data_IF_779718849484
#
_entry.id   IF_779718849484
#
_cell.length_a   1.000
_cell.length_b   1.000
_cell.length_c   1.000
_cell.angle_alpha   90.00
_cell.angle_beta   90.00
_cell.angle_gamma   90.00
#
_symmetry.space_group_name_H-M   'P 1'
#
loop_
_entity.id
_entity.type
_entity.pdbx_description
1 polymer ?
#
# COMPACT_ATOMS: atom_id res chain seq x y z
N UNK A 1 3.57 -19.31 10.39
CA UNK A 1 3.38 -18.75 11.97
C UNK A 1 2.34 -17.91 11.93
N UNK A 2 1.45 -17.53 12.68
CA UNK A 2 0.88 -16.75 13.48
C UNK A 2 1.76 -16.45 15.01
N UNK A 3 1.48 -15.15 14.88
CA UNK A 3 2.18 -14.66 16.45
C UNK A 3 1.74 -13.09 16.99
N UNK A 4 2.15 -12.65 17.86
CA UNK A 4 1.62 -11.54 18.61
C UNK A 4 0.59 -11.50 19.24
N UNK A 5 0.04 -10.18 20.10
CA UNK A 5 -1.58 -10.15 20.74
C UNK A 5 -2.79 -9.70 20.27
N UNK A 6 -3.27 -10.52 20.82
CA UNK A 6 -4.82 -10.99 21.11
C UNK A 6 -5.44 -10.98 22.22
N UNK A 7 -6.76 -9.84 22.38
CA UNK A 7 -7.47 -9.97 23.54
C UNK A 7 -8.92 -9.62 23.52
N UNK A 8 -9.30 -10.80 23.29
CA UNK A 8 -11.05 -11.24 22.20
C UNK A 8 -11.95 -12.09 23.02
N UNK A 9 -13.43 -11.72 22.92
CA UNK A 9 -14.26 -12.65 23.59
C UNK A 9 -14.91 -14.00 22.10
N UNK A 10 -14.10 -13.79 20.99
CA UNK A 10 -14.43 -14.83 20.06
C UNK A 10 -13.88 -15.90 20.59
N UNK A 11 -13.84 -17.40 20.17
CA UNK A 11 -13.68 -18.41 20.25
C UNK A 11 -13.20 -18.49 18.42
N UNK A 12 -11.81 -18.70 18.57
CA UNK A 12 -11.39 -18.46 17.04
C UNK A 12 -10.13 -20.03 16.71
N UNK A 13 -11.08 -20.46 15.80
CA UNK A 13 -9.43 -21.78 15.20
C UNK A 13 -8.59 -21.08 14.27
N UNK A 14 -7.83 -20.55 14.87
CA UNK A 14 -6.55 -19.70 13.97
C UNK A 14 -5.99 -20.78 12.90
N UNK A 15 -5.55 -22.18 13.05
CA UNK A 15 -5.11 -22.86 12.54
C UNK A 15 -5.86 -23.00 10.95
N UNK A 16 -7.15 -23.08 11.33
CA UNK A 16 -8.37 -22.97 10.17
C UNK A 16 -8.41 -21.60 9.43
N UNK A 17 -8.37 -20.75 9.67
CA UNK A 17 -8.54 -18.96 9.40
C UNK A 17 -7.09 -19.63 8.85
N UNK A 18 -5.53 -19.62 8.76
CA UNK A 18 -4.46 -19.79 8.01
C UNK A 18 -4.71 -20.86 6.65
N UNK A 19 -5.48 -21.86 7.15
CA UNK A 19 -5.30 -23.19 6.15
C UNK A 19 -6.29 -22.48 5.04
N UNK A 20 -7.35 -22.47 5.48
CA UNK A 20 -8.91 -21.79 4.24
C UNK A 20 -7.98 -20.52 3.66
N UNK A 21 -6.82 -18.95 4.48
CA UNK A 21 -6.48 -18.35 3.80
C UNK A 21 -5.81 -18.66 2.60
N UNK A 22 -4.90 -19.96 2.90
CA UNK A 22 -3.67 -20.37 1.94
C UNK A 22 -4.54 -20.64 0.74
N UNK A 23 -5.39 -21.61 0.93
CA UNK A 23 -6.34 -22.81 -0.50
C UNK A 23 -6.62 -21.75 -1.03
N UNK A 24 -7.51 -20.77 -0.51
CA UNK A 24 -8.10 -19.56 -0.88
C UNK A 24 -7.49 -18.41 -1.76
N UNK A 25 -6.28 -18.36 -1.37
CA UNK A 25 -5.04 -17.77 -2.60
C UNK A 25 -4.98 -19.01 -3.82
N UNK A 26 -4.70 -19.82 -3.62
CA UNK A 26 -4.26 -20.97 -4.62
C UNK A 26 -3.11 -21.90 -3.93
N UNK A 27 -2.39 -21.69 -2.95
CA UNK A 27 -1.76 -22.49 -2.34
C UNK A 27 -2.43 -24.31 -1.57
N UNK A 28 -2.29 -25.16 -2.98
CA UNK A 28 -2.43 -26.18 -2.75
C UNK A 28 -1.78 -27.65 -2.74
N UNK A 29 -0.58 -27.48 -2.97
CA UNK A 29 0.25 -28.33 -3.28
C UNK A 29 1.83 -27.45 -2.78
N UNK A 30 2.80 -28.95 -2.51
CA UNK A 30 4.55 -28.20 -2.48
C UNK A 30 4.36 -28.20 -3.76
N UNK A 31 4.33 -28.36 -5.07
CA UNK A 31 4.48 -28.10 -6.50
C UNK A 31 4.11 -26.54 -6.57
N UNK A 32 3.22 -26.03 -5.84
CA UNK A 32 2.95 -24.29 -6.14
C UNK A 32 3.25 -23.36 -4.80
N UNK A 33 4.44 -24.06 -4.06
CA UNK A 33 4.95 -23.40 -3.22
C UNK A 33 4.49 -23.56 -1.65
N UNK A 34 3.55 -24.29 -1.38
CA UNK A 34 3.21 -24.65 -0.08
C UNK A 34 1.85 -25.39 -0.35
N UNK A 35 1.69 -26.39 0.35
CA UNK A 35 0.14 -27.14 0.90
C UNK A 35 -0.20 -26.94 1.77
N UNK A 36 -1.80 -25.77 1.62
CA UNK A 36 -2.54 -25.68 2.72
C UNK A 36 -2.93 -26.18 4.02
N UNK A 37 -2.83 -27.80 3.25
CA UNK A 37 -3.94 -29.16 4.10
C UNK A 37 -2.23 -29.91 5.10
N UNK A 38 -1.66 -29.98 4.32
CA UNK A 38 -0.01 -30.22 4.73
C UNK A 38 1.23 -29.21 5.79
N UNK A 39 0.71 -28.36 5.17
CA UNK A 39 1.84 -27.04 5.81
C UNK A 39 1.56 -26.93 7.57
N UNK A 40 3.07 -27.33 8.24
CA UNK A 40 2.90 -26.31 9.85
C UNK A 40 2.35 -25.41 9.93
N UNK A 41 1.32 -25.37 10.78
CA UNK A 41 0.89 -24.06 11.36
C UNK A 41 1.05 -23.68 12.63
N UNK A 42 1.79 -23.20 12.84
CA UNK A 42 2.68 -22.58 14.23
C UNK A 42 1.91 -21.19 14.98
N UNK A 43 1.05 -21.54 15.96
CA UNK A 43 0.32 -20.34 16.90
C UNK A 43 0.66 -20.06 18.05
N UNK A 44 1.47 -18.61 17.83
CA UNK A 44 1.97 -18.35 19.12
C UNK A 44 1.43 -16.82 19.40
N UNK A 45 0.52 -16.76 19.89
CA UNK A 45 -0.41 -15.43 20.31
C UNK A 45 -0.73 -15.44 21.75
N UNK A 46 -0.39 -14.65 22.57
CA UNK A 46 -1.07 -13.96 23.89
C UNK A 46 -1.95 -12.80 24.02
N UNK A 47 -2.10 -12.35 25.07
CA UNK A 47 -2.87 -11.49 25.12
C UNK A 47 -2.13 -10.21 25.07
N UNK A 48 -2.91 -8.94 24.71
CA UNK A 48 -2.50 -7.52 25.14
C UNK A 48 -2.03 -7.36 26.13
N UNK A 49 -0.67 -7.49 26.13
CA UNK A 49 0.00 -6.28 27.61
C UNK A 49 -1.14 -5.73 28.23
N UNK A 50 -1.39 -5.89 29.81
CA UNK A 50 -2.96 -4.98 30.22
C UNK A 50 -1.96 -3.19 30.89
N UNK A 51 -0.40 -3.22 30.73
CA UNK A 51 -0.25 -1.70 30.65
C UNK A 51 -0.58 -0.84 29.61
N UNK A 52 -0.49 -1.49 28.39
CA UNK A 52 -1.25 -1.05 27.06
C UNK A 52 -2.71 -0.67 27.22
N UNK A 53 -3.51 -1.88 27.67
CA UNK A 53 -5.10 -2.05 27.62
C UNK A 53 -5.40 -0.53 28.43
N UNK A 54 -4.88 -0.62 29.96
CA UNK A 54 -4.98 0.73 30.94
C UNK A 54 -4.75 2.02 29.84
N UNK A 55 -3.89 2.37 29.22
CA UNK A 55 -3.60 3.55 28.88
C UNK A 55 -4.61 3.54 27.54
N UNK A 56 -4.71 2.67 26.82
CA UNK A 56 -5.25 3.04 25.44
C UNK A 56 -7.13 2.74 25.85
N UNK A 57 -7.72 2.02 26.40
CA UNK A 57 -8.91 1.68 26.59
C UNK A 57 -10.01 1.42 28.00
N UNK A 58 -8.59 1.77 29.08
CA UNK A 58 -9.08 1.47 30.44
C UNK A 58 -9.50 0.34 30.53
N UNK A 59 -8.96 -1.08 29.99
CA UNK A 59 -9.63 -2.67 30.17
C UNK A 59 -11.24 -1.99 29.74
N UNK A 60 -11.74 -1.94 28.81
CA UNK A 60 -12.94 -1.34 27.99
C UNK A 60 -13.75 -0.15 28.62
N UNK A 61 -13.16 0.16 29.67
CA UNK A 61 -13.83 1.40 30.63
C UNK A 61 -14.18 2.62 29.73
N UNK A 62 -13.29 3.31 29.16
CA UNK A 62 -12.87 4.61 28.20
C UNK A 62 -14.27 4.87 27.39
N UNK A 63 -14.80 5.47 27.37
CA UNK A 63 -15.86 5.81 26.03
C UNK A 63 -15.22 6.36 25.15
N UNK A 64 -15.72 6.05 23.56
CA UNK A 64 -15.10 6.32 22.45
C UNK A 64 -14.55 7.53 21.95
N UNK A 65 -14.76 8.54 22.90
CA UNK A 65 -13.87 9.81 22.49
C UNK A 65 -12.85 10.16 23.44
N UNK A 66 -12.62 9.14 24.72
CA UNK A 66 -11.51 9.28 25.59
C UNK A 66 -10.55 7.82 24.95
N UNK A 67 -10.93 7.17 24.00
CA UNK A 67 -10.20 6.12 23.58
C UNK A 67 -8.54 6.83 23.48
N UNK A 68 -7.34 6.60 24.07
CA UNK A 68 -6.28 7.32 23.41
C UNK A 68 -5.31 6.02 22.28
N UNK A 69 -4.13 6.93 21.57
CA UNK A 69 -3.91 6.27 20.64
C UNK A 69 -3.17 4.75 21.15
N UNK A 70 -3.45 3.95 20.43
CA UNK A 70 -2.67 2.69 20.75
C UNK A 70 -1.46 2.29 20.92
N UNK A 71 -0.63 3.59 20.02
CA UNK A 71 0.81 3.56 19.90
C UNK A 71 1.25 5.19 19.51
N UNK A 72 2.58 5.54 19.66
CA UNK A 72 2.77 6.69 18.73
C UNK A 72 3.47 6.25 17.57
N UNK A 73 2.88 7.29 16.57
CA UNK A 73 3.40 7.24 15.22
C UNK A 73 2.98 8.37 14.52
N UNK A 74 3.30 8.74 13.19
CA UNK A 74 2.99 9.79 12.36
C UNK A 74 2.42 8.91 10.92
N UNK A 75 1.40 9.53 10.51
CA UNK A 75 0.31 8.63 9.13
C UNK A 75 0.45 9.71 7.93
N UNK A 76 0.82 9.08 6.75
CA UNK A 76 0.34 9.77 5.51
C UNK A 76 -0.88 9.77 4.86
N UNK A 77 -1.61 11.07 4.67
CA UNK A 77 -2.66 10.62 3.32
C UNK A 77 -2.46 11.31 1.93
N UNK A 78 -2.37 10.56 0.97
CA UNK A 78 -2.26 11.16 -0.68
C UNK A 78 -3.20 10.97 -1.31
N UNK A 79 -3.75 12.20 -2.09
CA UNK A 79 -4.24 12.51 -3.37
C UNK A 79 -3.86 12.82 -4.34
N UNK A 80 -4.54 12.52 -5.81
CA UNK A 80 -4.13 13.14 -7.15
C UNK A 80 -5.21 13.28 -7.76
N UNK A 81 -5.24 14.11 -8.51
CA UNK A 81 -6.46 14.21 -9.76
C UNK A 81 -5.86 13.57 -10.87
N UNK A 82 -5.10 12.90 -10.65
CA UNK A 82 -4.45 11.76 -12.33
C UNK A 82 -5.32 10.84 -12.71
N UNK A 83 -6.03 10.32 -11.69
CA UNK A 83 -6.88 9.12 -11.98
C UNK A 83 -8.51 9.08 -11.26
N UNK A 84 -9.46 8.81 -11.43
CA UNK A 84 -10.79 8.84 -11.16
C UNK A 84 -11.21 8.38 -9.16
N UNK A 85 -10.21 7.86 -9.09
CA UNK A 85 -10.25 6.72 -7.80
C UNK A 85 -9.14 8.01 -6.73
N UNK A 86 -8.68 8.87 -7.17
CA UNK A 86 -7.85 9.65 -7.05
C UNK A 86 -6.40 9.46 -6.33
N UNK A 87 -5.88 8.20 -7.68
CA UNK A 87 -4.58 8.02 -6.71
C UNK A 87 -3.82 8.02 -8.05
N UNK A 88 -2.20 7.48 -7.70
CA UNK A 88 -1.59 7.47 -9.13
C UNK A 88 -1.47 6.74 -9.85
N UNK A 89 -1.68 7.13 -11.35
CA UNK A 89 -1.61 5.97 -12.29
C UNK A 89 -0.30 5.03 -12.32
N UNK A 90 0.81 5.18 -12.11
CA UNK A 90 1.78 4.36 -12.05
C UNK A 90 1.09 3.33 -11.00
N UNK A 91 0.86 3.62 -9.52
CA UNK A 91 0.31 2.58 -8.63
C UNK A 91 -0.56 1.88 -9.10
N UNK A 92 -1.62 2.71 -9.35
CA UNK A 92 -2.88 2.10 -9.97
C UNK A 92 -2.84 1.15 -11.22
N UNK A 93 -2.22 1.12 -11.73
CA UNK A 93 -1.90 0.59 -13.23
C UNK A 93 -1.50 -1.05 -12.55
N UNK A 94 -0.11 -0.65 -12.06
CA UNK A 94 0.59 -1.94 -11.36
C UNK A 94 -0.17 -2.76 -10.49
N UNK A 95 -1.01 -2.29 -9.15
CA UNK A 95 -2.34 -2.81 -8.88
C UNK A 95 -2.74 -3.63 -9.37
N UNK A 96 -2.91 -2.96 -10.90
CA UNK A 96 -4.73 -3.96 -11.52
C UNK A 96 -3.60 -4.60 -12.29
N UNK A 97 -2.69 -4.78 -13.42
CA UNK A 97 -2.17 -5.75 -13.51
C UNK A 97 -1.49 -7.14 -12.43
N UNK A 98 -1.57 -6.79 -11.36
CA UNK A 98 -1.30 -8.30 -10.14
C UNK A 98 -2.77 -8.70 -10.05
N UNK A 99 -3.87 -7.34 -9.83
CA UNK A 99 -4.75 -8.02 -9.48
C UNK A 99 -5.64 -9.31 -10.81
N UNK A 100 -5.83 -8.29 -12.11
CA UNK A 100 -5.68 -9.25 -13.27
C UNK A 100 -4.95 -10.47 -13.32
N UNK A 101 -3.96 -10.70 -12.97
CA UNK A 101 -2.94 -11.88 -12.99
C UNK A 101 -3.60 -12.55 -12.26
N UNK A 102 -4.34 -12.46 -11.09
CA UNK A 102 -5.07 -13.55 -10.14
C UNK A 102 -6.25 -13.62 -10.72
N UNK A 103 -6.95 -12.65 -11.39
CA UNK A 103 -8.13 -13.10 -11.83
C UNK A 103 -7.89 -14.07 -13.10
N UNK A 104 -7.37 -13.79 -14.29
CA UNK A 104 -6.66 -14.86 -15.21
C UNK A 104 -6.45 -16.25 -15.11
N UNK A 105 -6.28 -16.41 -13.84
CA UNK A 105 -5.47 -17.80 -13.67
C UNK A 105 -6.75 -18.58 -12.39
N UNK A 106 -7.59 -17.42 -11.80
CA UNK A 106 -8.82 -18.47 -11.35
C UNK A 106 -9.95 -18.48 -12.44
N UNK A 107 -9.86 -17.87 -12.78
CA UNK A 107 -11.19 -18.10 -14.43
C UNK A 107 -10.66 -19.04 -15.26
N UNK A 108 -9.36 -19.40 -15.96
CA UNK A 108 -8.97 -20.53 -16.46
C UNK A 108 -8.44 -19.84 -17.25
N UNK A 109 -8.07 -18.76 -17.58
CA UNK A 109 -7.87 -18.36 -18.74
C UNK A 109 -6.72 -18.05 -19.38
N UNK A 110 -5.55 -18.14 -18.60
CA UNK A 110 -4.32 -18.77 -18.09
C UNK A 110 -3.73 -19.41 -17.17
N UNK A 111 -4.47 -21.03 -17.31
CA UNK A 111 -4.36 -22.07 -16.75
C UNK A 111 -2.88 -22.25 -15.76
N UNK A 112 -1.76 -21.62 -16.49
CA UNK A 112 -0.57 -22.27 -16.51
C UNK A 112 -0.37 -21.18 -14.94
N UNK A 113 -0.73 -20.08 -14.51
CA UNK A 113 -0.57 -19.40 -13.67
C UNK A 113 -0.62 -20.24 -12.85
N UNK A 114 0.56 -19.56 -11.46
CA UNK A 114 0.60 -19.82 -10.20
C UNK A 114 0.59 -18.88 -9.18
N UNK A 115 0.33 -19.05 -8.17
CA UNK A 115 -0.08 -17.63 -7.05
C UNK A 115 0.47 -16.57 -7.14
N UNK A 116 1.90 -16.71 -6.87
CA UNK A 116 3.27 -15.57 -7.02
C UNK A 116 3.07 -14.64 -7.68
N UNK A 117 3.14 -13.43 -8.18
CA UNK A 117 3.74 -12.94 -9.34
C UNK A 117 3.66 -11.33 -8.45
N UNK A 118 4.45 -10.36 -9.64
CA UNK A 118 4.41 -9.38 -9.37
C UNK A 118 4.45 -8.48 -10.37
N UNK A 119 4.41 -6.92 -10.37
CA UNK A 119 3.94 -6.42 -11.30
C UNK A 119 4.56 -4.62 -10.98
N UNK A 120 4.97 -4.01 -11.95
CA UNK A 120 5.98 -3.00 -11.87
C UNK A 120 5.34 -2.24 -13.11
N UNK A 121 5.09 -0.55 -13.29
CA UNK A 121 5.27 0.00 -14.24
C UNK A 121 5.65 1.57 -13.98
N UNK A 122 6.42 1.72 -14.98
CA UNK A 122 7.05 3.28 -14.77
C UNK A 122 6.25 3.87 -16.00
N UNK A 123 5.98 4.97 -15.68
CA UNK A 123 4.98 6.05 -16.54
C UNK A 123 5.96 7.19 -16.59
N UNK A 124 5.63 8.34 -18.03
CA UNK A 124 6.06 9.14 -18.32
C UNK A 124 5.55 10.29 -17.70
N UNK A 125 5.48 11.05 -17.02
CA UNK A 125 4.61 12.30 -16.77
C UNK A 125 5.15 13.63 -17.02
N UNK A 126 4.27 14.57 -17.12
CA UNK A 126 4.66 16.40 -17.01
C UNK A 126 4.22 16.94 -15.83
N UNK A 127 4.69 18.20 -15.01
CA UNK A 127 4.49 18.61 -14.01
C UNK A 127 3.97 20.06 -14.73
N UNK A 128 2.41 19.80 -14.55
CA UNK A 128 1.56 21.02 -14.94
C UNK A 128 1.36 21.80 -13.53
N UNK A 129 2.72 22.45 -13.24
CA UNK A 129 2.28 23.75 -12.28
C UNK A 129 2.32 22.48 -11.07
N UNK A 130 2.65 21.86 -10.56
CA UNK A 130 2.62 21.00 -9.02
C UNK A 130 1.67 19.73 -9.52
N UNK A 131 0.83 19.60 -10.62
CA UNK A 131 -0.05 18.81 -10.60
C UNK A 131 0.66 17.54 -11.59
N UNK A 132 0.46 16.24 -11.60
CA UNK A 132 1.14 15.44 -12.27
C UNK A 132 0.07 14.77 -13.44
N UNK A 133 0.36 14.75 -14.42
CA UNK A 133 -0.24 14.52 -15.67
C UNK A 133 0.47 13.13 -16.22
N UNK A 134 -0.35 12.30 -16.43
CA UNK A 134 0.28 11.08 -17.11
C UNK A 134 0.43 11.21 -18.22
N UNK A 135 1.52 11.13 -19.43
CA UNK A 135 1.81 11.34 -20.65
C UNK A 135 1.65 9.46 -21.23
N UNK A 136 2.55 8.65 -21.00
CA UNK A 136 2.57 7.69 -21.21
C UNK A 136 3.22 6.35 -20.72
N UNK A 137 2.67 5.32 -20.94
CA UNK A 137 3.56 4.18 -20.03
C UNK A 137 4.98 4.18 -20.60
N UNK A 138 6.10 3.84 -20.04
CA UNK A 138 7.57 3.62 -20.61
C UNK A 138 7.82 2.53 -20.44
N UNK A 139 7.52 1.97 -19.14
CA UNK A 139 7.90 0.01 -18.88
C UNK A 139 7.10 -0.62 -18.16
N UNK A 140 6.73 -1.58 -18.49
CA UNK A 140 5.80 -2.76 -17.85
C UNK A 140 6.87 -3.79 -17.64
N UNK A 141 6.45 -4.32 -16.40
CA UNK A 141 7.28 -5.13 -16.06
C UNK A 141 6.47 -6.02 -15.47
N UNK A 142 6.36 -7.84 -15.37
CA UNK A 142 5.47 -8.92 -14.80
C UNK A 142 6.80 -9.87 -14.90
N UNK A 143 6.42 -10.70 -13.59
CA UNK A 143 7.33 -11.54 -13.10
C UNK A 143 6.15 -11.91 -12.40
N UNK A 144 5.75 -13.71 -13.02
CA UNK A 144 4.82 -14.27 -12.81
C UNK A 144 5.29 -15.81 -12.37
N UNK A 145 4.98 -16.55 -11.30
CA UNK A 145 5.11 -17.58 -11.19
C UNK A 145 4.01 -18.61 -12.12
N UNK A 146 5.08 -19.63 -12.72
CA UNK A 146 4.20 -20.26 -13.83
C UNK A 146 4.48 -21.94 -13.67
N UNK A 147 3.57 -23.24 -14.17
CA UNK A 147 3.57 -24.23 -14.15
C UNK A 147 4.97 -24.73 -15.38
N UNK A 148 5.86 -25.81 -15.35
CA UNK A 148 6.73 -26.22 -16.05
C UNK A 148 6.15 -26.43 -17.69
N UNK A 149 5.23 -26.42 -17.34
CA UNK A 149 4.39 -26.56 -19.08
C UNK A 149 4.46 -25.57 -20.09
N UNK A 150 3.86 -24.33 -19.99
CA UNK A 150 4.20 -23.05 -20.68
C UNK A 150 5.61 -22.81 -20.96
N UNK A 151 5.81 -22.14 -22.27
CA UNK A 151 7.13 -21.36 -22.91
C UNK A 151 6.88 -20.23 -22.34
N UNK A 152 8.42 -19.28 -22.48
CA UNK A 152 8.37 -18.10 -22.57
C UNK A 152 7.64 -17.48 -23.77
N UNK A 153 7.51 -18.07 -24.89
CA UNK A 153 6.86 -16.67 -25.75
C UNK A 153 5.04 -17.12 -25.14
N UNK A 154 4.87 -17.97 -24.94
CA UNK A 154 3.30 -18.37 -24.76
C UNK A 154 3.05 -17.44 -23.64
N UNK A 155 3.55 -17.60 -22.35
CA UNK A 155 3.95 -16.58 -21.38
C UNK A 155 3.56 -15.06 -21.68
N UNK A 156 4.78 -14.39 -22.86
CA UNK A 156 5.08 -12.87 -23.33
C UNK A 156 3.60 -12.70 -24.26
N UNK A 157 3.23 -13.59 -24.80
CA UNK A 157 1.91 -13.22 -25.51
C UNK A 157 0.69 -13.36 -24.58
N UNK A 158 0.57 -14.57 -23.78
CA UNK A 158 -0.75 -14.01 -22.86
C UNK A 158 -0.71 -13.01 -22.12
N UNK A 159 0.48 -13.00 -21.45
CA UNK A 159 0.43 -11.61 -20.66
C UNK A 159 0.35 -10.23 -21.25
N UNK A 160 0.72 -10.12 -22.71
CA UNK A 160 0.11 -9.03 -23.15
C UNK A 160 -1.04 -8.72 -23.44
N UNK A 161 -1.79 -9.72 -24.41
CA UNK A 161 -3.04 -10.02 -24.55
C UNK A 161 -4.09 -10.10 -23.32
N UNK A 162 -4.20 -10.82 -22.34
CA UNK A 162 -5.18 -11.25 -21.29
C UNK A 162 -4.61 -10.36 -20.46
N UNK A 163 -3.73 -10.12 -19.38
CA UNK A 163 -3.36 -8.73 -18.62
C UNK A 163 -3.33 -7.41 -18.82
N UNK A 164 -2.07 -7.28 -19.99
CA UNK A 164 -1.79 -5.87 -20.32
C UNK A 164 -2.65 -5.11 -20.92
N UNK A 165 -3.26 -5.74 -21.82
CA UNK A 165 -4.02 -4.82 -23.11
C UNK A 165 -5.62 -4.61 -22.51
N UNK A 166 -6.27 -5.70 -21.12
CA UNK A 166 -7.00 -5.12 -20.66
C UNK A 166 -7.42 -4.48 -19.46
N UNK A 167 -6.20 -3.31 -19.09
CA UNK A 167 -5.44 -2.92 -17.95
C UNK A 167 -4.96 -1.44 -18.52
N UNK A 168 -3.85 -1.69 -19.42
CA UNK A 168 -3.84 -0.29 -19.73
C UNK A 168 -4.68 0.44 -20.93
N UNK A 169 -5.20 1.22 -20.32
CA UNK A 169 -5.47 2.60 -21.86
C UNK A 169 -5.20 2.48 -22.68
N UNK A 170 -5.23 2.42 -23.73
CA UNK A 170 -4.46 2.45 -25.23
C UNK A 170 -3.69 3.70 -25.35
N UNK A 171 -4.32 4.44 -24.95
CA UNK A 171 -4.19 6.15 -25.23
C UNK A 171 -2.56 6.49 -24.17
N UNK A 172 -2.12 4.99 -23.25
CA UNK A 172 -0.89 5.18 -22.72
C UNK A 172 0.28 4.07 -23.17
N UNK A 173 -0.28 3.67 -24.18
CA UNK A 173 0.67 2.30 -25.01
C UNK A 173 0.87 3.21 -26.05
N UNK A 174 2.15 3.17 -26.59
CA UNK A 174 2.70 3.13 -27.89
C UNK A 174 4.08 2.27 -28.76
N UNK A 175 4.43 2.05 -29.46
CA UNK A 175 5.02 1.26 -30.13
C UNK A 175 6.64 1.67 -29.50
N UNK A 176 6.66 2.39 -28.42
CA UNK A 176 8.35 2.82 -28.00
C UNK A 176 8.29 2.27 -25.67
N UNK A 177 7.21 1.77 -25.90
CA UNK A 177 6.67 1.06 -24.69
C UNK A 177 7.63 -0.39 -24.43
N UNK A 178 8.33 0.05 -23.20
CA UNK A 178 9.26 -1.19 -23.06
C UNK A 178 8.55 -2.22 -21.98
N UNK A 179 8.84 -3.78 -22.58
CA UNK A 179 8.19 -4.91 -21.83
C UNK A 179 9.14 -5.65 -21.44
N UNK A 180 9.00 -5.95 -20.02
CA UNK A 180 9.65 -6.98 -19.42
C UNK A 180 8.98 -8.45 -18.94
N UNK A 181 8.89 -8.79 -19.47
CA UNK A 181 8.06 -10.35 -19.40
C UNK A 181 8.91 -11.61 -19.45
N UNK A 182 8.15 -12.18 -17.63
CA UNK A 182 9.38 -13.01 -16.83
C UNK A 182 10.91 -12.77 -17.38
N UNK A 183 11.47 -11.73 -17.02
CA UNK A 183 12.87 -11.61 -17.31
C UNK A 183 13.91 -12.40 -16.77
N UNK A 184 13.36 -13.14 -15.61
CA UNK A 184 14.21 -14.17 -15.25
C UNK A 184 14.69 -15.26 -15.66
N UNK A 185 13.49 -15.74 -16.98
CA UNK A 185 13.29 -16.74 -17.86
C UNK A 185 12.82 -17.51 -17.44
N UNK A 186 12.86 -18.40 -16.15
CA UNK A 186 12.41 -19.02 -15.54
C UNK A 186 11.76 -19.01 -14.12
N UNK A 187 10.70 -18.79 -13.71
CA UNK A 187 10.01 -19.03 -12.18
C UNK A 187 8.43 -19.88 -11.99
N UNK A 188 9.41 -21.21 -11.73
CA UNK A 188 8.40 -22.03 -10.95
C UNK A 188 8.11 -22.36 -10.15
N UNK A 189 9.34 -22.12 -9.23
CA UNK A 189 9.76 -21.69 -7.27
C UNK A 189 9.16 -20.92 -7.28
N UNK A 190 7.94 -20.74 -6.41
CA UNK A 190 7.60 -19.26 -5.76
C UNK A 190 6.81 -19.29 -4.31
N UNK A 191 6.06 -18.37 -4.49
CA UNK A 191 5.42 -18.23 -2.32
C UNK A 191 6.64 -18.69 -1.99
N UNK A 192 5.85 -19.10 -0.19
CA UNK A 192 7.06 -18.93 0.86
C UNK A 192 8.29 -20.43 0.75
N UNK A 193 8.40 -21.25 -0.39
CA UNK A 193 9.40 -22.17 -0.70
C UNK A 193 10.62 -20.91 -1.61
N UNK A 194 10.11 -20.10 -2.28
CA UNK A 194 10.91 -19.34 -2.61
C UNK A 194 11.29 -18.35 -2.17
N UNK A 195 10.56 -17.50 -1.24
CA UNK A 195 11.01 -16.31 -0.75
C UNK A 195 10.33 -16.27 0.95
N UNK A 196 10.65 -15.84 2.05
CA UNK A 196 9.84 -15.55 3.06
C UNK A 196 9.37 -14.57 3.49
N UNK A 197 7.77 -14.73 3.31
CA UNK A 197 7.03 -13.61 3.99
C UNK A 197 6.85 -13.25 5.23
N UNK A 198 6.20 -12.24 4.93
CA UNK A 198 5.99 -11.43 7.00
C UNK A 198 5.54 -9.97 6.89
N UNK A 199 4.14 -10.29 7.65
CA UNK A 199 3.00 -8.97 8.08
C UNK A 199 3.59 -8.09 7.40
N UNK A 200 3.70 -6.82 6.89
CA UNK A 200 3.57 -5.09 6.66
C UNK A 200 5.60 -5.28 6.46
N UNK A 201 5.57 -6.22 5.06
CA UNK A 201 6.97 -5.77 4.57
C UNK A 201 6.07 -5.32 2.96
N UNK A 202 4.95 -5.18 2.62
CA UNK A 202 4.44 -4.04 1.41
C UNK A 202 3.82 -2.79 1.91
N UNK A 203 4.18 -1.90 2.68
CA UNK A 203 3.69 -0.77 2.93
C UNK A 203 3.19 0.38 1.88
N UNK A 204 4.42 0.40 0.87
CA UNK A 204 4.27 0.79 0.01
C UNK A 204 3.61 0.89 -1.33
N UNK A 205 3.53 -0.74 -0.83
CA UNK A 205 2.31 -1.15 -2.36
C UNK A 205 0.91 -1.24 -1.10
N UNK A 206 0.59 -1.35 -0.19
CA UNK A 206 -0.76 -0.83 0.48
C UNK A 206 -1.14 0.28 0.63
N UNK A 207 -0.03 1.67 0.07
CA UNK A 207 -0.35 2.95 -0.15
C UNK A 207 -0.26 3.60 -1.36
N UNK A 208 0.71 4.13 -1.63
CA UNK A 208 0.70 5.47 -2.84
C UNK A 208 1.76 4.84 -3.71
N UNK A 209 2.46 3.72 -3.67
CA UNK A 209 3.38 2.75 -4.93
C UNK A 209 4.71 4.07 -4.89
N UNK A 210 4.79 5.00 -3.67
CA UNK A 210 6.30 5.77 -3.65
C UNK A 210 5.68 7.36 -3.44
N UNK A 211 4.68 7.65 -4.19
CA UNK A 211 3.42 9.24 -4.19
C UNK A 211 3.50 9.36 -2.56
N UNK A 212 3.51 9.96 -2.56
CA UNK A 212 3.07 10.90 -1.12
C UNK A 212 4.37 11.27 -0.17
N UNK A 213 4.15 10.21 0.62
CA UNK A 213 5.01 9.68 1.73
C UNK A 213 4.28 8.28 2.68
N UNK A 214 5.27 8.03 3.73
CA UNK A 214 5.05 7.05 4.16
C UNK A 214 5.46 7.03 6.06
N UNK A 215 4.58 6.33 6.66
CA UNK A 215 4.18 6.59 8.30
C UNK A 215 5.57 5.73 8.76
N UNK A 216 5.55 4.66 8.49
CA UNK A 216 6.49 3.31 8.53
C UNK A 216 5.86 2.23 9.40
N UNK A 217 4.54 2.69 9.69
CA UNK A 217 3.99 1.51 10.46
C UNK A 217 3.04 0.44 9.21
N UNK A 218 2.60 -0.54 9.59
CA UNK A 218 1.88 -1.37 8.63
C UNK A 218 0.15 -1.85 9.21
N UNK A 219 -0.15 -1.82 8.27
CA UNK A 219 -1.92 -1.90 8.50
C UNK A 219 -2.75 -3.27 8.84
N UNK A 220 -2.19 -4.49 7.98
CA UNK A 220 -2.81 -5.72 8.51
C UNK A 220 -2.37 -5.70 9.71
N UNK A 221 -3.71 -6.93 10.81
CA UNK A 221 -3.53 -7.65 11.70
C UNK A 221 -3.35 -6.99 12.82
N UNK A 222 -3.88 -5.40 12.41
CA UNK A 222 -4.19 -4.37 13.44
C UNK A 222 -5.47 -4.20 13.41
N UNK A 223 -6.09 -3.63 14.79
CA UNK A 223 -7.46 -3.63 14.90
C UNK A 223 -7.49 -2.09 15.07
N UNK A 224 -8.50 -1.25 14.92
CA UNK A 224 -8.80 -0.04 14.68
C UNK A 224 -8.45 1.19 15.68
N UNK A 225 -7.78 0.37 17.06
CA UNK A 225 -7.41 1.36 17.80
C UNK A 225 -5.96 1.99 17.81
N UNK A 226 -5.24 0.93 16.83
CA UNK A 226 -3.79 0.84 16.03
C UNK A 226 -3.42 2.28 15.34
N UNK A 227 -3.31 3.64 15.83
CA UNK A 227 -3.27 4.45 14.52
C UNK A 227 -2.43 4.79 13.27
N UNK A 228 -1.34 3.85 13.48
CA UNK A 228 -0.61 3.34 11.84
C UNK A 228 -2.02 3.27 10.79
N UNK A 229 -2.98 2.34 11.55
CA UNK A 229 -4.12 1.95 10.48
C UNK A 229 -5.20 2.90 10.21
N UNK A 230 -6.26 2.91 11.30
CA UNK A 230 -7.36 4.40 11.63
C UNK A 230 -6.59 5.63 11.45
N UNK A 231 -5.83 6.27 11.73
CA UNK A 231 -5.06 7.50 10.97
C UNK A 231 -4.72 7.94 9.75
N UNK A 232 -3.65 6.66 9.31
CA UNK A 232 -3.64 6.39 7.61
C UNK A 232 -5.01 6.39 7.06
N UNK A 233 -5.78 5.66 7.23
CA UNK A 233 -7.03 5.66 6.47
C UNK A 233 -7.95 7.17 6.43
N UNK A 234 -7.53 8.08 7.73
CA UNK A 234 -8.66 9.23 7.93
C UNK A 234 -7.65 10.28 7.22
N UNK A 235 -6.44 9.91 7.22
CA UNK A 235 -5.65 11.24 6.50
C UNK A 235 -5.91 10.71 4.71
N UNK A 236 -6.33 9.52 4.41
CA UNK A 236 -6.45 9.41 2.85
C UNK A 236 -7.48 10.21 2.56
N UNK A 237 -8.30 9.73 3.56
CA UNK A 237 -10.23 10.25 3.27
C UNK A 237 -9.63 11.96 2.95
N UNK A 238 -9.38 12.72 4.35
CA UNK A 238 -9.07 14.12 4.06
C UNK A 238 -8.29 14.29 2.93
N UNK A 239 -7.42 13.91 2.34
CA UNK A 239 -7.06 14.12 1.31
C UNK A 239 -7.45 13.82 0.09
N UNK A 240 -8.12 13.08 -0.09
CA UNK A 240 -9.29 12.66 -1.05
C UNK A 240 -10.71 13.63 -1.35
N UNK A 241 -10.80 14.38 -0.32
CA UNK A 241 -11.83 15.06 0.40
C UNK A 241 -11.80 16.63 -0.63
N UNK A 242 -10.20 16.71 -0.36
CA UNK A 242 -9.33 17.92 -0.79
C UNK A 242 -9.41 17.93 -2.55
N UNK A 243 -8.93 17.11 -2.40
CA UNK A 243 -8.67 16.92 -4.05
C UNK A 243 -9.95 16.65 -5.00
N UNK A 244 -11.31 16.09 -4.22
CA UNK A 244 -12.28 15.81 -4.95
C UNK A 244 -13.13 17.24 -4.86
N UNK A 245 -13.06 17.63 -4.01
CA UNK A 245 -14.10 19.08 -3.62
C UNK A 245 -12.66 20.31 -4.30
N UNK A 246 -11.78 20.15 -5.47
CA UNK A 246 -11.26 20.61 -6.29
C UNK A 246 -10.72 21.99 -5.31
N UNK A 247 -10.29 21.61 -4.10
CA UNK A 247 -9.78 22.89 -3.26
C UNK A 247 -8.02 22.45 -4.00
N UNK A 248 -7.29 21.37 -4.30
CA UNK A 248 -6.30 21.34 -4.95
C UNK A 248 -6.15 20.27 -6.02
N UNK A 249 -5.24 19.80 -6.59
CA UNK A 249 -5.07 19.18 -7.79
C UNK A 249 -4.37 18.11 -7.01
N UNK A 250 -3.94 18.26 -6.04
CA UNK A 250 -2.58 17.09 -5.22
C UNK A 250 -2.60 18.08 -3.83
N UNK A 251 -2.30 16.67 -3.23
CA UNK A 251 -2.33 17.26 -1.24
C UNK A 251 -1.30 15.63 -0.71
N UNK A 252 -0.24 16.20 -0.27
CA UNK A 252 -0.47 15.23 1.43
C UNK A 252 -0.28 15.67 2.44
N UNK A 253 -0.85 14.97 3.55
CA UNK A 253 -1.09 15.32 4.97
C UNK A 253 -1.06 14.45 5.97
N UNK A 254 -0.42 15.02 6.99
CA UNK A 254 0.43 14.00 8.28
C UNK A 254 -1.18 14.44 9.31
N UNK A 255 -1.17 13.72 10.62
CA UNK A 255 -1.82 13.79 11.41
C UNK A 255 -1.73 14.96 12.54
N UNK A 256 -0.52 14.86 12.29
CA UNK A 256 0.39 16.07 13.28
C UNK A 256 -0.08 17.47 12.45
N UNK A 257 -1.02 17.40 10.99
CA UNK A 257 -1.50 18.92 11.14
C UNK A 257 -2.41 19.03 11.29
N UNK A 258 -3.43 18.36 11.21
CA UNK A 258 -4.83 17.96 11.52
C UNK A 258 -4.82 18.04 13.18
N UNK A 259 -4.22 17.46 14.11
CA UNK A 259 -4.33 17.56 14.86
C UNK A 259 -3.84 18.79 16.08
N UNK A 260 -2.62 19.85 15.10
CA UNK A 260 -2.46 21.03 15.59
C UNK A 260 -3.90 21.71 15.25
N UNK A 261 -4.55 21.33 14.21
CA UNK A 261 -5.73 22.46 13.82
C UNK A 261 -6.71 22.33 14.98
N UNK A 262 -6.91 21.17 15.70
CA UNK A 262 -7.54 20.63 16.49
C UNK A 262 -7.68 21.40 17.81
N UNK A 263 -5.92 21.48 18.46
CA UNK A 263 -5.47 22.10 19.30
C UNK A 263 -5.73 23.63 19.06
N UNK A 264 -5.49 24.45 18.46
CA UNK A 264 -5.77 25.65 17.67
C UNK A 264 -7.03 25.73 17.54
N UNK A 265 -8.57 25.03 17.61
CA UNK A 265 -9.64 25.06 17.96
C UNK A 265 -9.86 25.25 19.32
N UNK A 266 -9.12 24.31 20.41
CA UNK A 266 -9.42 24.61 21.58
C UNK A 266 -9.11 26.16 22.04
N UNK A 267 -8.21 26.54 21.37
CA UNK A 267 -7.94 28.04 22.27
C UNK A 267 -8.11 29.26 21.52
N UNK A 268 -9.20 28.67 20.40
CA UNK A 268 -9.63 29.85 20.13
C UNK A 268 -11.46 29.83 19.92
N UNK A 269 -11.69 29.60 21.69
CA UNK A 269 -12.76 30.38 21.89
C UNK A 269 -12.93 31.41 22.43
N UNK A 270 -13.30 32.35 21.65
CA UNK A 270 -13.78 33.85 22.00
C UNK A 270 -15.15 33.84 22.02
N UNK A 271 -15.86 34.84 22.86
CA UNK A 271 -17.02 34.64 23.01
C UNK A 271 -18.16 35.20 22.22
N UNK A 272 -17.80 35.66 20.91
CA UNK A 272 -18.32 36.80 19.98
C UNK A 272 -18.32 36.10 18.58
N UNK A 273 -19.06 34.80 18.11
CA UNK A 273 -19.80 34.36 16.71
C UNK A 273 -19.67 34.72 16.07
N UNK A 274 -18.32 35.53 14.99
CA UNK A 274 -17.89 34.99 14.15
C UNK A 274 -16.93 34.21 13.25
N UNK A 275 -17.69 33.20 12.44
CA UNK A 275 -16.30 32.68 11.97
C UNK A 275 -15.57 33.33 10.93
N UNK A 276 -14.48 33.76 10.91
CA UNK A 276 -13.46 34.01 9.89
C UNK A 276 -12.85 33.12 10.28
N UNK A 277 -12.46 32.11 9.23
CA UNK A 277 -11.38 31.06 8.87
C UNK A 277 -10.06 32.13 8.49
N UNK A 278 -8.98 32.32 9.21
CA UNK A 278 -7.94 33.31 8.81
C UNK A 278 -6.97 32.77 7.47
N UNK A 279 -7.27 33.41 6.78
CA UNK A 279 -7.28 33.19 5.71
C UNK A 279 -5.21 33.24 5.94
N UNK A 280 -4.67 31.66 5.64
CA UNK A 280 -3.67 31.50 6.03
C UNK A 280 -2.63 31.82 4.80
N UNK A 281 -1.82 33.47 5.08
CA UNK A 281 -0.82 33.92 4.39
C UNK A 281 0.34 33.42 4.18
N UNK A 282 0.60 31.88 4.24
CA UNK A 282 1.53 31.09 4.15
C UNK A 282 1.18 30.60 2.55
N UNK A 283 1.88 31.12 1.61
CA UNK A 283 2.11 30.44 0.02
C UNK A 283 1.79 28.70 0.36
N UNK A 284 1.39 27.78 -0.02
CA UNK A 284 0.91 27.15 0.08
C UNK A 284 2.09 26.22 -0.70
N UNK A 285 3.08 27.22 -1.63
CA UNK A 285 4.27 26.89 -2.64
C UNK A 285 5.17 26.69 -2.23
N UNK A 286 5.70 27.66 -1.06
CA UNK A 286 6.68 27.54 -0.10
C UNK A 286 7.09 26.42 1.10
N UNK A 287 5.85 25.69 1.43
CA UNK A 287 6.03 24.52 2.11
C UNK A 287 6.63 23.35 1.30
N UNK A 288 6.69 23.13 -0.20
CA UNK A 288 6.81 22.73 -1.43
C UNK A 288 8.96 22.36 -1.79
N UNK A 289 8.73 23.65 -1.50
CA UNK A 289 10.27 24.28 -1.93
C UNK A 289 11.85 23.67 -1.01
N UNK A 290 11.31 23.52 0.55
CA UNK A 290 11.89 23.08 1.34
C UNK A 290 11.75 21.48 1.54
N UNK A 291 10.99 20.98 0.47
CA UNK A 291 11.69 19.06 0.70
C UNK A 291 12.06 18.97 -0.29
N UNK A 292 12.08 19.57 -1.39
CA UNK A 292 12.84 19.39 -3.05
C UNK A 292 13.93 19.26 -2.05
N UNK A 293 14.79 20.46 -1.36
CA UNK A 293 15.82 20.99 -0.58
C UNK A 293 16.73 19.66 0.18
N UNK A 294 15.34 18.80 0.98
CA UNK A 294 15.68 17.80 2.01
C UNK A 294 16.23 16.52 1.37
N UNK A 295 15.65 16.29 0.19
CA UNK A 295 15.85 15.50 -0.81
C UNK A 295 17.08 15.26 -2.26
N UNK A 296 17.41 16.17 -2.17
CA UNK A 296 18.78 16.56 -2.59
C UNK A 296 20.00 16.50 -2.31
N UNK A 297 19.90 17.15 -0.63
CA UNK A 297 20.80 16.34 0.51
C UNK A 297 21.02 15.11 1.00
N UNK A 298 20.33 14.70 0.63
CA UNK A 298 20.36 12.52 0.85
C UNK A 298 21.45 12.04 0.11
N UNK A 299 21.39 12.54 -1.31
CA UNK A 299 22.17 11.92 -2.46
C UNK A 299 24.10 11.90 -2.25
N UNK A 300 24.71 12.81 -1.09
CA UNK A 300 26.04 13.52 -0.90
C UNK A 300 26.40 12.51 0.06
N UNK A 301 25.82 11.42 0.35
CA UNK A 301 26.41 10.43 1.42
C UNK A 301 26.99 9.06 0.77
N UNK A 302 27.63 8.93 -0.18
CA UNK A 302 28.22 7.80 -0.13
C UNK A 302 29.80 8.06 0.02
N UNK A 303 30.55 7.24 0.71
CA UNK A 303 31.90 7.44 1.11
C UNK A 303 32.23 5.95 1.77
N UNK A 304 32.38 4.91 0.91
CA UNK A 304 33.32 4.03 1.32
C UNK A 304 33.25 2.88 2.45
N UNK A 305 33.27 2.19 2.58
CA UNK A 305 33.37 0.48 3.46
C UNK A 305 34.37 0.24 2.84
N UNK A 306 35.93 -0.16 3.13
CA UNK A 306 37.08 -0.90 2.64
C UNK A 306 36.78 -1.85 3.69
N UNK A 307 36.82 -3.33 3.55
CA UNK A 307 36.99 -4.79 3.89
C UNK A 307 37.84 -4.86 4.20
N UNK A 308 38.87 -5.21 5.50
CA UNK A 308 39.66 -6.62 5.85
C UNK A 308 39.35 -7.68 5.04
#
# INVERSE_FOLDING_TARGET
>A
MVFGEITTKADVDYEKIVRDTCRAIGFVSDDVGLDADKCKVLVNIEQQSPDIAQGVHGHLTKRPEEIGAGDQGHMFGYATDETPELMPLSHVLATKLGARLTEVRKNGTCPWLRPDGKTQVTVEYYNDKGAMVPIRVHTVLISTQHDETVTNDEIAADLKEHVIKPVIPEKYLDEKTIFHLNPSGRFVIGGPHGDAGLTGRKIIIDTYGGWGAHGGGAFSGKDPTKVDRSGAYIVRQAAKSIVASELARRTAKSPRTMWKAHMNRKALHEPNGRFALPAVKEDPLNSVSSFDELCTRSDLATSRITLP
#
